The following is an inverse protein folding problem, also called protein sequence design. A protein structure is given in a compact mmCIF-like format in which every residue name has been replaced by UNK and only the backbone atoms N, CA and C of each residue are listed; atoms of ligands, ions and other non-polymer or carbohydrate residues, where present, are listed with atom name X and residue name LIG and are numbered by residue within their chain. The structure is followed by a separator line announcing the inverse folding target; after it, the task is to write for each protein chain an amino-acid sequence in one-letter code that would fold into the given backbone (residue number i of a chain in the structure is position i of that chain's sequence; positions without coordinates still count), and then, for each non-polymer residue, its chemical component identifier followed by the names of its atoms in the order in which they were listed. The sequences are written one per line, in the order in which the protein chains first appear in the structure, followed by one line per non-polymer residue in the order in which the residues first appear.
data_IF_678638212119
#
_entry.id   IF_678638212119
#
_cell.length_a   1.000
_cell.length_b   1.000
_cell.length_c   1.000
_cell.angle_alpha   90.00
_cell.angle_beta   90.00
_cell.angle_gamma   90.00
#
_symmetry.space_group_name_H-M   'P 1'
#
loop_
_entity.id
_entity.type
_entity.pdbx_description
1 polymer ?
#
# COMPACT_ATOMS: atom_id res chain seq x y z
N UNK A 1 36.69 -10.13 31.25
CA UNK A 1 35.72 -11.13 30.54
C UNK A 1 35.22 -12.02 30.89
N UNK A 2 34.11 -11.69 30.69
CA UNK A 2 32.92 -12.51 31.73
C UNK A 2 32.82 -13.86 31.42
N UNK A 3 32.56 -14.89 31.70
CA UNK A 3 33.10 -16.19 31.30
C UNK A 3 31.75 -16.30 30.40
N UNK A 4 31.85 -17.42 29.59
CA UNK A 4 30.71 -17.83 28.79
C UNK A 4 30.22 -18.28 28.88
N UNK A 5 30.25 -19.04 30.08
CA UNK A 5 29.03 -20.19 30.94
C UNK A 5 28.18 -19.56 32.00
N UNK A 6 28.21 -18.32 31.73
CA UNK A 6 27.68 -17.32 32.29
C UNK A 6 25.75 -16.84 31.74
N UNK A 7 26.63 -16.85 30.30
CA UNK A 7 25.58 -16.34 29.25
C UNK A 7 24.81 -17.32 29.04
N UNK A 8 24.85 -18.52 28.59
CA UNK A 8 24.24 -19.31 28.34
C UNK A 8 23.18 -19.85 29.49
N UNK A 9 23.77 -19.91 30.75
CA UNK A 9 22.66 -20.15 31.85
C UNK A 9 21.61 -18.94 32.34
N UNK A 10 21.89 -18.05 31.49
CA UNK A 10 20.80 -17.13 31.94
C UNK A 10 19.89 -16.73 31.00
N UNK A 11 20.23 -17.15 30.00
CA UNK A 11 19.64 -17.09 28.27
C UNK A 11 18.27 -17.52 28.44
N UNK A 12 17.96 -18.74 29.15
CA UNK A 12 16.39 -19.12 28.91
C UNK A 12 15.98 -18.10 29.79
N UNK A 13 16.27 -18.08 30.37
CA UNK A 13 15.26 -16.58 31.95
C UNK A 13 15.25 -15.25 31.65
N UNK A 14 16.05 -14.63 30.52
CA UNK A 14 15.99 -13.45 29.47
C UNK A 14 14.93 -13.96 28.15
N UNK A 15 14.98 -14.64 27.74
CA UNK A 15 14.22 -14.79 26.74
C UNK A 15 12.75 -15.65 27.09
N UNK A 16 12.29 -15.65 28.52
CA UNK A 16 11.36 -16.02 28.84
C UNK A 16 10.94 -14.77 28.74
N UNK A 17 11.25 -13.59 29.57
CA UNK A 17 10.52 -12.59 30.32
C UNK A 17 10.67 -11.17 28.94
N UNK A 18 11.58 -11.88 27.86
CA UNK A 18 11.43 -11.20 27.03
C UNK A 18 9.97 -11.80 25.89
N UNK A 19 9.78 -12.85 26.16
CA UNK A 19 7.94 -13.11 25.45
C UNK A 19 6.89 -13.07 26.62
N UNK A 20 7.57 -12.94 27.61
CA UNK A 20 6.45 -12.30 28.69
C UNK A 20 5.83 -11.05 28.66
N UNK A 21 6.96 -10.18 28.14
CA UNK A 21 6.57 -8.52 27.89
C UNK A 21 6.45 -8.22 26.47
N UNK A 22 6.73 -8.87 25.22
CA UNK A 22 6.25 -9.09 23.95
C UNK A 22 4.53 -9.69 23.73
N UNK A 23 4.76 -10.34 24.78
CA UNK A 23 2.98 -11.11 25.02
C UNK A 23 2.09 -10.05 25.55
N UNK A 24 2.70 -9.46 26.54
CA UNK A 24 1.52 -7.92 27.44
C UNK A 24 1.50 -6.70 26.29
N UNK A 25 2.46 -6.71 25.42
CA UNK A 25 2.50 -5.66 24.38
C UNK A 25 1.42 -6.63 22.87
N UNK A 26 1.59 -7.43 22.71
CA UNK A 26 0.45 -8.44 21.57
C UNK A 26 -0.69 -8.72 21.89
N UNK A 27 -0.86 -8.66 23.08
CA UNK A 27 -2.08 -9.26 23.73
C UNK A 27 -2.19 -10.83 23.55
N UNK A 28 -1.00 -11.66 22.99
CA UNK A 28 -1.09 -12.88 22.82
C UNK A 28 0.16 -13.76 23.00
N UNK A 29 -0.26 -15.02 23.82
CA UNK A 29 1.00 -15.83 23.96
C UNK A 29 1.95 -15.82 23.42
N UNK A 30 3.32 -15.40 23.03
CA UNK A 30 4.69 -15.80 22.20
C UNK A 30 5.09 -17.20 22.59
N UNK A 31 4.91 -18.03 21.64
CA UNK A 31 4.91 -19.58 21.88
C UNK A 31 6.99 -19.34 21.19
N UNK A 32 7.32 -19.46 22.08
CA UNK A 32 8.75 -20.02 22.26
C UNK A 32 8.50 -21.75 22.04
N UNK A 33 9.16 -22.25 21.20
CA UNK A 33 9.46 -23.76 21.12
C UNK A 33 11.11 -23.82 20.96
N UNK A 34 11.50 -24.75 22.01
CA UNK A 34 12.83 -24.78 22.63
C UNK A 34 13.96 -23.65 22.28
N UNK A 35 13.17 -22.44 23.23
CA UNK A 35 13.89 -21.33 23.10
C UNK A 35 14.47 -20.37 21.97
N UNK A 36 13.79 -21.01 20.71
CA UNK A 36 13.50 -20.60 19.29
C UNK A 36 12.01 -19.45 19.42
N UNK A 37 12.30 -18.31 18.61
CA UNK A 37 11.03 -17.53 18.71
C UNK A 37 10.60 -18.39 17.31
N UNK A 38 9.13 -18.90 17.29
CA UNK A 38 8.56 -19.85 16.53
C UNK A 38 8.32 -18.53 15.58
N UNK A 39 8.53 -18.28 14.25
CA UNK A 39 8.33 -17.30 13.13
C UNK A 39 6.85 -18.53 12.17
N UNK A 40 6.62 -19.17 12.82
CA UNK A 40 5.38 -19.83 12.27
C UNK A 40 4.11 -19.48 13.33
N UNK A 41 4.59 -19.15 14.00
CA UNK A 41 3.73 -19.10 15.25
C UNK A 41 2.92 -17.32 14.92
N UNK A 42 3.37 -16.95 14.00
CA UNK A 42 2.31 -15.51 13.80
C UNK A 42 1.44 -15.67 12.08
N UNK A 43 0.43 -16.84 12.96
CA UNK A 43 -0.85 -17.27 11.70
C UNK A 43 -1.51 -15.98 11.24
N UNK A 44 -1.47 -15.42 10.33
CA UNK A 44 -2.06 -14.38 9.57
C UNK A 44 -3.40 -14.55 9.97
N UNK A 45 -3.74 -13.64 10.56
CA UNK A 45 -5.21 -13.59 11.35
C UNK A 45 -5.84 -13.21 9.74
N UNK A 46 -6.72 -14.16 9.58
CA UNK A 46 -7.91 -14.22 8.15
C UNK A 46 -8.94 -13.39 8.57
N UNK A 47 -8.72 -12.03 8.93
CA UNK A 47 -10.02 -11.27 9.22
C UNK A 47 -10.06 -10.94 7.35
N UNK A 48 -11.86 -11.03 7.05
CA UNK A 48 -12.40 -10.62 6.10
C UNK A 48 -11.75 -9.05 5.54
N UNK A 49 -11.25 -8.58 6.31
CA UNK A 49 -10.21 -7.12 5.65
C UNK A 49 -9.09 -7.64 5.09
N UNK A 50 -9.04 -8.17 6.00
CA UNK A 50 -6.56 -8.95 5.41
C UNK A 50 -6.63 -9.64 4.37
N UNK A 51 -7.79 -10.56 3.93
CA UNK A 51 -8.19 -11.41 2.80
C UNK A 51 -8.33 -10.70 1.39
N UNK A 52 -9.15 -9.51 1.51
CA UNK A 52 -9.63 -8.12 0.81
C UNK A 52 -8.54 -7.65 0.08
N UNK A 53 -7.47 -7.49 1.18
CA UNK A 53 -5.86 -6.41 1.32
C UNK A 53 -5.17 -7.34 0.26
N UNK A 54 -5.22 -8.61 0.67
CA UNK A 54 -4.37 -9.45 -0.27
C UNK A 54 -4.72 -10.01 -1.56
N UNK A 55 -6.06 -10.20 -1.63
CA UNK A 55 -6.66 -10.80 -3.16
C UNK A 55 -6.57 -8.95 -3.77
N UNK A 56 -6.49 -7.63 -3.36
CA UNK A 56 -5.87 -6.02 -3.87
C UNK A 56 -4.92 -6.52 -4.73
N UNK A 57 -3.66 -7.23 -3.45
CA UNK A 57 -2.64 -7.13 -3.95
C UNK A 57 -2.06 -7.54 -4.61
N UNK A 58 -2.69 -8.98 -4.79
CA UNK A 58 -2.55 -10.37 -5.91
C UNK A 58 -3.14 -9.21 -7.88
N UNK A 59 -4.41 -8.39 -7.32
CA UNK A 59 -4.75 -7.45 -8.48
C UNK A 59 -4.05 -6.41 -8.80
N UNK A 60 -3.37 -6.00 -7.94
CA UNK A 60 -2.40 -5.10 -8.37
C UNK A 60 -1.25 -5.24 -8.75
N UNK A 61 -0.60 -6.51 -9.17
CA UNK A 61 0.48 -7.47 -8.81
C UNK A 61 1.52 -6.70 -8.07
N UNK A 62 1.17 -6.51 -7.38
CA UNK A 62 2.16 -5.56 -5.62
C UNK A 62 2.34 -6.74 -4.95
N UNK A 63 1.63 -8.08 -4.90
CA UNK A 63 2.26 -9.11 -3.73
C UNK A 63 2.72 -9.04 -2.19
N UNK A 64 1.59 -9.23 -1.78
CA UNK A 64 1.87 -8.95 -0.20
C UNK A 64 1.80 -10.27 0.43
N UNK A 65 3.42 -10.81 0.54
CA UNK A 65 3.21 -12.61 1.17
C UNK A 65 3.20 -12.39 2.48
N UNK A 66 2.35 -11.94 3.79
CA UNK A 66 2.11 -12.10 4.44
C UNK A 66 0.97 -13.15 5.35
N UNK A 67 0.08 -13.06 4.31
CA UNK A 67 -1.12 -13.93 4.91
C UNK A 67 -1.99 -14.46 3.26
N UNK A 68 -1.67 -16.21 3.53
CA UNK A 68 -2.05 -16.89 2.09
C UNK A 68 -3.50 -17.83 3.15
N UNK A 69 -4.54 -17.79 2.08
CA UNK A 69 -5.63 -18.54 2.77
C UNK A 69 -5.39 -20.00 2.63
N UNK A 70 -5.40 -20.27 4.43
CA UNK A 70 -5.46 -22.06 4.28
C UNK A 70 -6.45 -22.87 3.51
N UNK A 71 -7.58 -21.98 3.04
CA UNK A 71 -9.35 -22.52 2.40
C UNK A 71 -8.79 -23.18 1.30
N UNK A 72 -8.99 -24.16 0.75
CA UNK A 72 -8.92 -23.98 -0.80
C UNK A 72 -10.03 -23.79 -1.99
N UNK A 73 -11.21 -23.81 -1.05
CA UNK A 73 -12.00 -22.52 -1.83
C UNK A 73 -11.77 -21.32 -1.75
N UNK A 74 -11.29 -20.57 -1.01
CA UNK A 74 -10.63 -19.10 -1.40
C UNK A 74 -9.84 -19.02 -1.93
N UNK A 75 -8.79 -19.97 -2.18
CA UNK A 75 -7.58 -19.67 -3.08
C UNK A 75 -8.17 -19.64 -4.66
N UNK A 76 -8.84 -20.72 -4.74
CA UNK A 76 -9.69 -21.15 -6.14
C UNK A 76 -10.83 -19.59 -6.48
N UNK A 77 -11.15 -19.24 -5.51
CA UNK A 77 -11.87 -17.94 -5.90
C UNK A 77 -10.80 -16.97 -6.32
N UNK A 78 -9.33 -16.77 -5.39
CA UNK A 78 -8.63 -15.59 -5.47
C UNK A 78 -8.28 -15.82 -6.78
N UNK A 79 -7.42 -16.97 -7.19
CA UNK A 79 -7.15 -17.82 -8.29
C UNK A 79 -7.98 -17.15 -10.14
N UNK A 80 -9.23 -17.60 -9.85
CA UNK A 80 -10.36 -16.93 -10.53
C UNK A 80 -10.63 -15.33 -10.66
N UNK A 81 -10.95 -14.68 -9.60
CA UNK A 81 -10.41 -13.26 -9.57
C UNK A 81 -9.11 -12.59 -10.06
N UNK A 82 -8.23 -13.32 -9.95
CA UNK A 82 -6.68 -13.18 -10.55
C UNK A 82 -6.64 -12.99 -12.32
N UNK A 83 -7.49 -14.15 -12.63
CA UNK A 83 -7.36 -14.30 -14.06
C UNK A 83 -8.48 -13.77 -14.69
N UNK A 84 -9.59 -13.19 -14.17
CA UNK A 84 -10.67 -12.56 -14.66
C UNK A 84 -10.16 -10.76 -14.47
N UNK A 85 -9.61 -10.42 -13.28
CA UNK A 85 -9.17 -9.42 -12.44
C UNK A 85 -8.83 -8.71 -12.90
N UNK A 86 -7.15 -9.02 -13.90
CA UNK A 86 -5.85 -8.27 -13.90
C UNK A 86 -6.51 -7.94 -15.43
N UNK A 87 -7.02 -8.36 -16.50
CA UNK A 87 -7.44 -7.94 -18.00
C UNK A 87 -8.30 -6.88 -17.29
N UNK A 88 -9.63 -7.12 -16.44
CA UNK A 88 -10.71 -5.55 -16.14
C UNK A 88 -10.01 -4.94 -15.63
N UNK A 89 -8.93 -4.80 -14.51
CA UNK A 89 -8.51 -3.73 -14.07
C UNK A 89 -7.52 -3.08 -14.87
N UNK A 90 -6.67 -3.58 -16.16
CA UNK A 90 -5.69 -2.71 -17.06
C UNK A 90 -6.91 -2.60 -18.23
N UNK A 91 -8.39 -2.59 -18.38
CA UNK A 91 -9.26 -2.89 -19.00
C UNK A 91 -9.58 -1.01 -18.58
N UNK A 92 -9.70 -1.23 -17.10
CA UNK A 92 -10.17 -0.13 -16.16
C UNK A 92 -9.38 1.33 -16.04
N UNK A 93 -8.55 0.99 -15.99
CA UNK A 93 -6.96 1.30 -16.20
C UNK A 93 -6.98 2.75 -17.31
N UNK A 94 -7.33 1.84 -18.82
CA UNK A 94 -7.04 2.61 -19.50
C UNK A 94 -8.67 3.23 -19.78
N UNK A 95 -9.73 3.01 -19.58
CA UNK A 95 -10.97 4.17 -19.37
C UNK A 95 -10.93 5.39 -18.64
N UNK A 96 -9.88 4.91 -17.32
CA UNK A 96 -9.78 6.11 -16.12
C UNK A 96 -8.66 7.05 -16.77
N UNK A 97 -7.71 6.65 -17.78
CA UNK A 97 -6.43 7.42 -18.45
C UNK A 97 -7.18 7.76 -19.41
N UNK A 98 -8.10 7.64 -20.45
CA UNK A 98 -8.91 8.39 -21.01
C UNK A 98 -9.74 9.56 -20.62
N UNK A 99 -10.66 9.23 -19.09
CA UNK A 99 -11.32 10.08 -18.47
C UNK A 99 -10.18 11.03 -17.91
N UNK A 100 -9.23 10.99 -17.37
CA UNK A 100 -8.60 11.73 -17.17
C UNK A 100 -7.69 12.61 -18.08
N UNK A 101 -7.25 11.93 -18.90
CA UNK A 101 -6.44 12.84 -20.33
C UNK A 101 -7.66 14.07 -20.84
N UNK A 102 -9.15 13.52 -20.74
CA UNK A 102 -9.93 14.55 -21.67
C UNK A 102 -10.12 15.51 -20.30
N UNK A 103 -10.19 15.12 -19.32
CA UNK A 103 -10.10 16.64 -17.91
C UNK A 103 -9.07 17.29 -18.60
N UNK A 104 -7.74 16.77 -18.34
CA UNK A 104 -6.44 17.62 -18.47
C UNK A 104 -6.85 18.51 -19.80
N UNK A 105 -6.84 17.61 -20.53
CA UNK A 105 -7.32 18.42 -22.56
C UNK A 105 -7.87 19.68 -21.80
N UNK A 106 -9.04 18.96 -21.53
CA UNK A 106 -10.49 20.57 -21.12
C UNK A 106 -9.80 21.89 -20.23
N UNK A 107 -9.07 21.12 -19.30
CA UNK A 107 -8.39 21.68 -17.88
C UNK A 107 -7.47 23.02 -19.10
N UNK A 108 -6.44 22.39 -19.93
CA UNK A 108 -5.29 22.81 -20.28
C UNK A 108 -6.01 23.93 -21.50
N UNK A 109 -6.85 23.30 -21.94
CA UNK A 109 -7.36 24.07 -22.88
C UNK A 109 -7.74 25.62 -22.57
N UNK A 110 -8.91 25.58 -21.66
CA UNK A 110 -9.67 26.35 -20.37
C UNK A 110 -8.47 28.00 -20.13
N UNK A 111 -7.13 27.21 -19.36
CA UNK A 111 -5.91 27.83 -18.97
C UNK A 111 -5.34 28.53 -20.19
N UNK A 112 -4.91 27.95 -20.78
CA UNK A 112 -4.10 28.42 -22.41
C UNK A 112 -5.01 29.49 -22.73
N UNK A 113 -6.60 29.15 -22.91
CA UNK A 113 -7.33 30.80 -23.50
C UNK A 113 -7.52 31.57 -22.47
N UNK A 114 -7.57 31.60 -21.13
CA UNK A 114 -7.56 32.31 -20.27
C UNK A 114 -6.15 33.28 -20.12
N UNK A 115 -5.18 32.56 -19.98
CA UNK A 115 -3.65 33.10 -20.58
C UNK A 115 -3.70 34.21 -21.48
N UNK A 116 -3.99 33.82 -22.82
CA UNK A 116 -3.84 34.19 -23.81
C UNK A 116 -4.81 35.44 -23.95
N UNK A 117 -6.34 35.30 -23.30
CA UNK A 117 -7.08 36.48 -23.26
C UNK A 117 -6.38 37.43 -22.31
N UNK A 118 -5.78 37.01 -21.30
CA UNK A 118 -5.71 38.20 -19.91
C UNK A 118 -3.51 38.67 -21.04
N UNK A 119 -2.99 38.55 -21.57
CA UNK A 119 -1.95 38.77 -22.02
C UNK A 119 -2.36 40.06 -23.37
N UNK A 120 -3.51 39.48 -24.06
CA UNK A 120 -3.76 40.28 -24.80
C UNK A 120 -4.71 41.62 -24.08
N UNK A 121 -5.22 41.29 -23.07
CA UNK A 121 -6.21 42.84 -22.53
C UNK A 121 -4.84 43.52 -22.01
N UNK A 122 -4.03 42.93 -20.78
CA UNK A 122 -2.83 43.41 -20.20
C UNK A 122 -1.88 44.04 -22.17
N UNK A 123 -1.63 43.76 -23.07
CA UNK A 123 -0.72 44.91 -24.08
C UNK A 123 -1.92 45.61 -24.42
N UNK A 124 -3.36 45.90 -24.61
CA UNK A 124 -4.12 46.55 -25.11
C UNK A 124 -4.29 47.92 -24.27
N UNK A 125 -4.03 47.70 -22.82
CA UNK A 125 -4.20 48.46 -21.36
C UNK A 125 -2.71 49.03 -21.62
N UNK A 126 -1.77 48.69 -21.88
CA UNK A 126 -0.38 48.86 -22.24
C UNK A 126 -0.41 50.28 -23.59
N UNK A 127 -0.87 49.74 -24.34
CA UNK A 127 -0.86 50.22 -25.30
C UNK A 127 -1.68 51.93 -25.22
N UNK A 128 -2.84 51.71 -24.54
CA UNK A 128 -3.69 52.73 -24.55
C UNK A 128 -2.95 53.73 -23.40
N UNK A 129 -2.39 53.46 -22.20
CA UNK A 129 -1.54 53.95 -21.55
C UNK A 129 -0.34 55.06 -22.17
N UNK A 130 0.53 54.81 -22.91
CA UNK A 130 1.25 55.17 -23.67
C UNK A 130 0.84 56.26 -24.81
N UNK A 131 -0.69 55.76 -25.65
CA UNK A 131 -1.04 57.43 -25.95
C UNK A 131 -1.79 58.36 -25.55
N UNK A 132 -1.83 57.91 -24.07
CA UNK A 132 -2.56 59.35 -23.15
C UNK A 132 -1.43 59.98 -22.32
N UNK A 133 -0.12 60.25 -23.08
CA UNK A 133 0.74 61.02 -22.11
C UNK A 133 1.13 61.54 -23.91
#
# INVERSE_FOLDING_TARGET
MAPKDSYEAYRGRIFEQLAELSSLHEGRPFQLVDGVPSEEALPPRWSRSSAFLYALSILTTTGYSYAVPVTAFGQFLAIVYGLIGIPIMVLAAVDIGRFLSHIVLELYAKVSVSIRKFYVDMLFIGEALLFAH
#
